data_IF_670285406591
#
_entry.id   IF_670285406591
#
_cell.length_a   1.000
_cell.length_b   1.000
_cell.length_c   1.000
_cell.angle_alpha   90.00
_cell.angle_beta   90.00
_cell.angle_gamma   90.00
#
_symmetry.space_group_name_H-M   'P 1'
#
loop_
_entity.id
_entity.type
_entity.pdbx_description
1 polymer ?
#
# COMPACT_ATOMS: atom_id res chain seq x y z
N UNK A 1 -31.07 -28.13 -4.90
CA UNK A 1 -29.55 -27.91 -4.08
C UNK A 1 -28.60 -27.76 -5.74
N UNK A 2 -28.24 -26.94 -5.65
CA UNK A 2 -26.82 -26.11 -4.53
C UNK A 2 -26.48 -24.77 -5.14
N UNK A 3 -26.83 -23.64 -6.17
CA UNK A 3 -26.16 -22.76 -5.89
C UNK A 3 -25.66 -22.14 -5.26
N UNK A 4 -25.75 -22.63 -3.63
CA UNK A 4 -24.92 -21.57 -2.39
C UNK A 4 -23.13 -21.75 -2.50
N UNK A 5 -22.72 -22.33 -3.38
CA UNK A 5 -21.06 -22.75 -2.93
C UNK A 5 -20.54 -21.56 -3.34
N UNK A 6 -20.71 -20.78 -4.89
CA UNK A 6 -19.45 -20.01 -5.32
C UNK A 6 -19.76 -18.51 -4.30
N UNK A 7 -20.64 -18.26 -3.91
CA UNK A 7 -20.37 -17.06 -2.85
C UNK A 7 -19.88 -17.17 -1.99
N UNK A 8 -19.20 -18.18 -0.89
CA UNK A 8 -18.95 -18.37 -0.36
C UNK A 8 -17.20 -18.84 0.08
N UNK A 9 -16.28 -18.65 -1.30
CA UNK A 9 -15.36 -18.55 -1.71
C UNK A 9 -14.93 -17.26 -1.20
N UNK A 10 -15.76 -16.00 -1.66
CA UNK A 10 -15.49 -14.53 -1.70
C UNK A 10 -15.39 -14.24 -0.25
N UNK A 11 -16.25 -14.78 0.80
CA UNK A 11 -16.43 -13.87 2.21
C UNK A 11 -15.09 -14.20 2.79
N UNK A 12 -14.11 -15.19 2.63
CA UNK A 12 -13.13 -14.52 2.76
C UNK A 12 -12.05 -13.82 2.83
N UNK A 13 -11.75 -14.07 1.40
CA UNK A 13 -10.99 -12.37 0.46
C UNK A 13 -11.35 -10.93 0.92
N UNK A 14 -12.75 -10.90 0.87
CA UNK A 14 -14.14 -9.63 1.11
C UNK A 14 -13.64 -9.61 2.79
N UNK A 15 -13.52 -10.41 3.59
CA UNK A 15 -13.77 -9.89 4.87
C UNK A 15 -11.54 -9.52 4.82
N UNK A 16 -11.04 -9.92 4.90
CA UNK A 16 -9.68 -9.76 4.81
C UNK A 16 -9.11 -8.28 4.21
N UNK A 17 -9.30 -8.08 2.55
CA UNK A 17 -9.77 -6.77 2.13
C UNK A 17 -10.63 -5.85 2.96
N UNK A 18 -11.69 -5.72 3.48
CA UNK A 18 -11.77 -5.18 4.72
C UNK A 18 -11.02 -4.94 5.95
N UNK A 19 -10.44 -5.66 6.33
CA UNK A 19 -9.81 -5.91 7.56
C UNK A 19 -8.41 -4.65 7.06
N UNK A 20 -7.64 -5.13 5.78
CA UNK A 20 -6.68 -4.40 5.60
C UNK A 20 -7.06 -2.99 5.24
N UNK A 21 -8.49 -2.20 4.56
CA UNK A 21 -9.01 -1.10 4.64
C UNK A 21 -9.08 -0.43 5.43
N UNK A 22 -9.79 -1.09 6.74
CA UNK A 22 -10.06 -0.64 7.69
C UNK A 22 -8.51 -0.01 8.73
N UNK A 23 -6.98 -1.10 8.45
CA UNK A 23 -6.00 -0.61 9.05
C UNK A 23 -5.71 0.38 8.25
N UNK A 24 -5.60 0.68 7.14
CA UNK A 24 -5.25 1.64 6.13
C UNK A 24 -5.89 2.97 6.58
N UNK A 25 -7.24 2.90 6.40
CA UNK A 25 -7.94 4.27 7.01
C UNK A 25 -7.65 4.60 8.56
N UNK A 26 -7.19 3.71 9.45
CA UNK A 26 -6.72 4.02 10.72
C UNK A 26 -5.15 4.98 11.09
N UNK A 27 -4.48 3.74 9.71
CA UNK A 27 -2.59 4.22 9.43
C UNK A 27 -2.60 5.62 8.89
N UNK A 28 -3.52 5.96 7.81
CA UNK A 28 -3.66 6.76 6.67
C UNK A 28 -4.29 8.20 7.35
N UNK A 29 -5.15 8.38 8.61
CA UNK A 29 -5.78 9.70 8.89
C UNK A 29 -7.00 9.30 7.90
N UNK A 30 -8.05 10.41 8.65
CA UNK A 30 -9.12 11.25 7.94
C UNK A 30 -9.15 11.37 6.43
N UNK A 31 -7.73 11.49 5.67
CA UNK A 31 -7.48 11.64 4.57
C UNK A 31 -7.04 10.72 3.78
N UNK A 32 -7.37 9.53 3.64
CA UNK A 32 -6.70 8.33 2.64
C UNK A 32 -8.05 8.34 2.24
N UNK A 33 -7.81 8.15 0.88
CA UNK A 33 -9.27 7.87 -0.32
C UNK A 33 -9.22 6.61 -0.27
N UNK A 34 -9.63 5.83 -1.18
CA UNK A 34 -9.94 4.36 -1.56
C UNK A 34 -8.63 4.15 -2.48
N UNK A 35 -9.21 5.27 -3.89
CA UNK A 35 -8.29 5.10 -4.36
C UNK A 35 -6.64 5.70 -4.38
N UNK A 36 -6.30 6.31 -3.09
CA UNK A 36 -4.80 6.46 -2.38
C UNK A 36 -4.41 5.00 -1.74
N UNK A 37 -5.12 4.34 -1.23
CA UNK A 37 -5.48 2.96 -0.52
C UNK A 37 -4.98 2.25 -1.55
N UNK A 38 -5.54 2.01 -2.29
CA UNK A 38 -5.39 1.12 -3.96
C UNK A 38 -4.26 0.92 -4.41
N UNK A 39 -4.14 2.75 -4.80
CA UNK A 39 -2.53 2.75 -5.02
C UNK A 39 -1.72 2.46 -4.50
N UNK A 40 -1.44 2.77 -2.63
CA UNK A 40 -0.64 2.11 -2.49
C UNK A 40 0.07 0.60 -2.28
N UNK A 41 -1.28 -0.03 -2.13
CA UNK A 41 -1.14 -1.44 -2.24
C UNK A 41 -0.63 -2.07 -3.38
N UNK A 42 -0.46 -1.32 -4.49
CA UNK A 42 -0.23 -1.82 -5.66
C UNK A 42 1.21 -1.38 -5.95
N UNK A 43 2.07 -0.48 -5.17
CA UNK A 43 2.96 0.61 -5.05
C UNK A 43 3.68 -1.24 -4.38
N UNK A 44 2.48 -1.28 -3.00
CA UNK A 44 4.02 -1.95 -2.15
C UNK A 44 3.70 -3.75 -2.59
N UNK A 45 3.00 -4.04 -3.67
CA UNK A 45 3.01 -4.96 -3.96
C UNK A 45 4.37 -5.53 -4.95
N UNK A 46 4.15 -4.72 -5.92
CA UNK A 46 5.38 -4.61 -6.90
C UNK A 46 6.66 -4.43 -6.65
N UNK A 47 6.76 -3.53 -5.21
CA UNK A 47 8.00 -3.22 -4.58
C UNK A 47 8.58 -4.73 -3.44
N UNK A 48 7.41 -5.38 -3.24
CA UNK A 48 7.68 -6.27 -2.48
C UNK A 48 8.39 -7.56 -3.63
N UNK A 49 7.64 -7.50 -5.08
CA UNK A 49 8.33 -8.67 -5.86
C UNK A 49 9.93 -8.32 -6.32
N UNK A 50 10.34 -7.03 -5.81
CA UNK A 50 11.59 -6.51 -6.48
C UNK A 50 11.38 -5.99 -8.00
N UNK A 51 10.63 -5.95 -8.31
CA UNK A 51 9.32 -5.01 -9.22
C UNK A 51 9.13 -3.71 -9.17
N UNK A 52 9.84 -2.85 -9.07
CA UNK A 52 8.90 -1.29 -8.62
C UNK A 52 8.40 -0.72 -10.15
N UNK A 53 7.61 -0.03 -10.09
CA UNK A 53 6.67 0.42 -10.96
C UNK A 53 6.49 1.85 -10.96
N UNK A 54 6.96 2.34 -12.37
CA UNK A 54 6.26 4.24 -12.38
C UNK A 54 4.77 4.48 -12.15
N UNK A 55 4.52 5.80 -12.08
CA UNK A 55 3.17 6.04 -12.41
C UNK A 55 2.44 5.53 -13.52
N UNK A 56 3.18 5.48 -14.50
CA UNK A 56 2.30 5.12 -15.75
C UNK A 56 2.31 3.67 -16.05
N UNK A 57 3.02 2.80 -15.56
CA UNK A 57 3.16 1.20 -15.44
C UNK A 57 1.82 1.05 -14.66
N UNK A 58 1.67 1.84 -13.26
CA UNK A 58 0.91 1.33 -12.42
C UNK A 58 -1.06 1.69 -12.99
N UNK A 59 -0.96 2.82 -13.62
CA UNK A 59 -1.98 3.36 -14.08
C UNK A 59 -2.58 2.21 -15.18
N UNK A 60 -1.40 1.43 -16.04
CA UNK A 60 -2.04 0.83 -17.69
C UNK A 60 -2.22 -0.65 -16.91
N UNK A 61 -1.74 -0.84 -15.56
CA UNK A 61 -2.03 -2.63 -14.93
C UNK A 61 -3.37 -2.33 -14.07
N UNK A 62 -3.69 -1.27 -13.93
CA UNK A 62 -4.96 -1.33 -12.85
C UNK A 62 -6.23 -1.41 -13.52
N UNK A 63 -6.40 -1.88 -14.26
CA UNK A 63 -7.74 -2.80 -15.29
C UNK A 63 -8.84 -1.80 -14.94
N UNK A 64 -8.90 -0.16 -14.67
CA UNK A 64 -9.73 0.48 -13.82
C UNK A 64 -10.06 0.41 -12.40
N UNK A 65 -9.00 -0.09 -12.07
CA UNK A 65 -9.44 -0.28 -10.15
C UNK A 65 -8.83 1.49 -9.81
N UNK A 66 -8.10 2.54 -10.60
CA UNK A 66 -7.40 3.74 -10.12
C UNK A 66 -8.79 4.63 -10.89
N UNK A 67 -9.66 5.47 -10.37
CA UNK A 67 -9.73 7.02 -10.80
C UNK A 67 -8.49 7.70 -12.02
N UNK A 68 -9.16 8.22 -12.83
CA UNK A 68 -8.28 9.15 -13.21
C UNK A 68 -7.41 9.97 -12.36
N UNK A 69 -8.19 10.59 -11.45
CA UNK A 69 -7.76 11.69 -10.29
C UNK A 69 -6.73 11.15 -9.58
N UNK A 70 -6.36 9.83 -9.44
CA UNK A 70 -4.98 9.51 -8.74
C UNK A 70 -3.76 10.25 -9.28
N UNK A 71 -3.72 10.27 -10.28
CA UNK A 71 -2.31 11.30 -11.00
C UNK A 71 -1.86 12.58 -9.98
N UNK A 72 -3.22 12.86 -9.34
CA UNK A 72 -2.79 14.38 -8.90
C UNK A 72 -3.00 13.80 -7.39
N UNK A 73 -3.20 12.77 -7.02
CA UNK A 73 -3.72 12.75 -5.50
C UNK A 73 -2.68 11.59 -4.98
N UNK A 74 -1.87 11.08 -5.44
CA UNK A 74 -0.88 10.35 -4.67
C UNK A 74 0.41 11.06 -4.68
N UNK A 75 0.33 11.90 -4.81
CA UNK A 75 1.33 12.75 -3.90
C UNK A 75 1.18 13.34 -2.43
N UNK A 76 0.24 12.87 -1.89
CA UNK A 76 -0.19 13.09 -0.61
C UNK A 76 0.49 11.43 -0.12
N UNK A 77 1.24 10.61 -0.50
CA UNK A 77 1.42 9.02 -0.30
C UNK A 77 3.12 9.19 -0.18
N UNK A 78 3.21 10.26 -0.50
CA UNK A 78 5.14 10.47 -1.29
C UNK A 78 5.75 10.99 0.33
N UNK A 79 6.82 10.76 0.25
CA UNK A 79 7.54 11.56 1.37
C UNK A 79 7.78 13.13 0.80
N UNK A 80 8.22 13.65 2.06
CA UNK A 80 8.06 15.18 1.92
C UNK A 80 9.37 15.95 1.07
N UNK A 81 9.58 16.12 -0.29
CA UNK A 81 10.35 16.64 -0.94
C UNK A 81 10.41 18.68 -0.40
N UNK A 82 10.98 19.08 -0.41
CA UNK A 82 11.02 20.49 0.37
C UNK A 82 10.78 21.40 -0.56
N UNK A 83 10.43 21.02 -2.40
CA UNK A 83 9.60 22.09 -2.99
C UNK A 83 8.70 21.76 -3.46
N UNK A 84 7.64 20.61 -3.00
CA UNK A 84 6.74 20.95 -3.71
C UNK A 84 5.22 19.74 -2.19
N UNK A 85 6.07 19.40 -1.56
CA UNK A 85 5.00 18.77 -0.21
C UNK A 85 4.53 19.93 0.58
N UNK A 86 3.53 19.84 1.14
CA UNK A 86 2.73 20.31 2.28
C UNK A 86 2.74 19.13 3.35
N UNK A 87 4.18 19.43 4.31
CA UNK A 87 4.50 18.71 5.53
C UNK A 87 3.07 18.02 6.00
N UNK A 88 2.18 18.58 6.10
CA UNK A 88 1.15 18.42 6.79
C UNK A 88 0.25 17.07 6.35
N UNK A 89 0.07 17.01 4.97
CA UNK A 89 -0.37 16.09 4.18
C UNK A 89 0.21 14.67 3.44
N UNK A 90 1.91 14.99 3.83
CA UNK A 90 2.36 13.77 3.49
C UNK A 90 2.71 13.04 3.88
N UNK A 91 2.09 11.75 4.27
CA UNK A 91 2.23 9.98 4.44
C UNK A 91 3.59 9.93 4.81
N UNK A 92 4.22 9.47 3.71
CA UNK A 92 5.61 9.43 3.43
C UNK A 92 5.63 7.99 3.55
N UNK A 93 5.01 7.23 2.78
CA UNK A 93 4.93 5.52 2.89
C UNK A 93 5.40 5.48 1.06
N UNK A 94 5.89 5.92 0.20
CA UNK A 94 6.28 6.27 -0.89
C UNK A 94 7.23 6.95 -0.89
N UNK A 95 8.18 6.82 -2.16
CA UNK A 95 9.57 7.30 -2.28
C UNK A 95 9.39 7.20 -4.29
N UNK A 96 10.48 7.92 -4.23
CA UNK A 96 10.63 8.25 -6.10
C UNK A 96 12.08 7.94 -6.02
N UNK A 97 12.61 7.03 -6.90
CA UNK A 97 13.72 6.58 -7.12
C UNK A 97 13.87 6.70 -8.72
N UNK A 98 15.07 7.61 -9.25
CA UNK A 98 15.44 8.11 -10.19
C UNK A 98 16.11 7.01 -11.24
N UNK A 99 15.74 6.04 -12.62
CA UNK A 99 16.62 5.33 -12.88
C UNK A 99 18.14 5.99 -13.46
N UNK A 100 19.26 5.26 -13.17
CA UNK A 100 20.47 6.03 -13.36
C UNK A 100 20.86 5.95 -14.97
N UNK A 101 19.63 5.09 -15.63
CA UNK A 101 20.01 5.22 -17.29
C UNK A 101 19.02 5.82 -17.67
N UNK A 102 18.33 6.25 -17.11
CA UNK A 102 16.90 7.13 -17.60
C UNK A 102 16.49 7.85 -16.79
N UNK A 103 17.01 8.93 -16.59
CA UNK A 103 16.15 9.84 -15.54
C UNK A 103 15.25 10.55 -16.08
N UNK A 104 14.14 10.20 -16.49
CA UNK A 104 12.70 10.33 -17.06
C UNK A 104 12.39 9.18 -16.66
N UNK A 105 12.73 7.84 -16.01
CA UNK A 105 11.93 6.80 -15.25
C UNK A 105 11.78 7.34 -14.14
N UNK A 106 11.02 7.00 -13.44
CA UNK A 106 10.86 7.29 -11.73
C UNK A 106 9.80 6.47 -11.19
N UNK A 107 10.74 5.59 -10.36
CA UNK A 107 10.25 4.02 -10.16
C UNK A 107 9.65 4.68 -8.74
N UNK A 108 8.81 4.39 -8.16
CA UNK A 108 7.86 4.26 -7.16
C UNK A 108 8.42 3.00 -5.98
N UNK A 109 8.93 3.38 -4.96
CA UNK A 109 9.27 2.76 -3.38
C UNK A 109 8.59 2.82 -2.78
N UNK A 110 8.59 1.84 -1.60
CA UNK A 110 8.51 1.95 -0.44
C UNK A 110 9.67 3.22 0.27
N UNK A 111 8.98 3.02 1.17
CA UNK A 111 9.92 3.93 2.16
C UNK A 111 10.22 3.17 3.37
N UNK A 112 10.68 3.02 4.67
CA UNK A 112 10.93 2.35 5.93
C UNK A 112 9.40 2.58 6.26
N UNK A 113 8.82 3.85 6.35
CA UNK A 113 7.01 3.82 7.26
C UNK A 113 6.34 3.06 6.65
N UNK A 114 6.46 3.06 4.98
CA UNK A 114 5.40 2.49 3.68
C UNK A 114 6.04 1.11 4.45
N UNK A 115 6.82 0.39 4.31
CA UNK A 115 6.69 -0.88 4.47
C UNK A 115 6.52 -1.62 5.55
N UNK A 116 6.22 -0.78 7.29
CA UNK A 116 5.59 -0.79 8.13
C UNK A 116 4.32 -0.93 8.41
N UNK A 117 3.74 -0.16 7.72
CA UNK A 117 2.33 0.02 6.91
C UNK A 117 2.11 -1.13 6.21
N UNK A 118 2.79 -1.32 5.22
CA UNK A 118 2.41 -2.58 4.11
C UNK A 118 2.47 -4.17 4.89
N UNK A 119 3.46 -4.08 5.75
CA UNK A 119 3.65 -5.73 6.61
C UNK A 119 2.79 -5.47 7.70
N UNK A 120 1.77 -4.18 8.31
CA UNK A 120 0.76 -4.21 9.00
C UNK A 120 -0.55 -4.57 8.37
N UNK A 121 -0.80 -4.39 7.41
CA UNK A 121 -1.74 -4.77 6.33
C UNK A 121 -1.87 -5.73 6.01
N UNK A 122 -0.74 -6.82 5.62
CA UNK A 122 -0.75 -8.17 5.83
C UNK A 122 -0.90 -9.12 6.83
N UNK A 123 -0.69 -8.44 8.31
CA UNK A 123 -0.95 -9.08 9.75
C UNK A 123 -2.34 -8.56 9.15
N UNK A 124 -2.73 -7.45 8.96
CA UNK A 124 -4.47 -7.33 9.48
C UNK A 124 -5.57 -8.73 8.49
N UNK A 125 -4.74 -9.01 7.48
CA UNK A 125 -5.74 -9.32 6.03
C UNK A 125 -5.16 -10.70 6.55
N UNK A 126 -4.64 -11.22 7.80
CA UNK A 126 -4.18 -12.76 8.25
C UNK A 126 -3.20 -13.71 6.82
N UNK A 127 -2.64 -12.85 6.27
CA UNK A 127 -1.40 -12.97 5.02
C UNK A 127 -0.33 -13.67 5.62
N UNK A 128 -0.22 -12.32 6.99
CA UNK A 128 1.50 -12.96 7.68
C UNK A 128 1.11 -13.15 8.94
N UNK A 129 1.31 -14.76 9.69
CA UNK A 129 1.53 -15.07 10.85
C UNK A 129 1.98 -14.00 11.46
N UNK A 130 1.86 -13.43 13.45
CA UNK A 130 2.52 -13.05 13.85
C UNK A 130 3.76 -14.01 14.30
N UNK A 131 4.94 -14.05 13.76
CA UNK A 131 6.25 -14.16 14.80
C UNK A 131 5.84 -14.80 16.04
N UNK A 132 6.00 -15.36 16.54
CA UNK A 132 6.08 -15.23 18.23
C UNK A 132 7.47 -14.35 18.71
N UNK A 133 6.91 -13.28 18.75
CA UNK A 133 8.39 -12.38 19.50
C UNK A 133 8.00 -13.18 20.73
N UNK A 134 10.20 -13.84 20.92
CA UNK A 134 9.66 -14.18 22.39
C UNK A 134 10.04 -13.58 23.23
N UNK A 135 8.85 -14.65 24.17
CA UNK A 135 8.93 -13.89 25.59
C UNK A 135 10.46 -14.45 26.12
N UNK A 136 11.65 -13.66 25.98
CA UNK A 136 12.43 -13.86 26.88
C UNK A 136 13.29 -12.49 27.31
N UNK A 137 12.75 -11.84 28.29
CA UNK A 137 13.39 -11.53 29.58
C UNK A 137 12.52 -11.43 30.67
N UNK A 138 12.18 -12.74 31.31
CA UNK A 138 11.99 -13.10 32.50
C UNK A 138 13.34 -13.04 33.60
N UNK A 139 14.11 -11.33 33.63
CA UNK A 139 14.93 -11.54 34.83
C UNK A 139 14.39 -11.78 36.35
N UNK A 140 14.71 -13.17 36.40
CA UNK A 140 15.11 -13.40 37.84
C UNK A 140 15.72 -14.78 38.38
#
# INVERSE_FOLDING_TARGET
MTKQNGLYEYVKPLASLSAGMLYLAQAGHEKLTINQAVFFLLVAAADARGSPLTLQEILENSDGALSPGIKNSYKALLEVNTRTSNERYALGWITREVDPNDERQKYLRLTKKGREVAMAVMLATGQLKPRHMGAEHELT
#
